data_IF_290433190407
#
_entry.id   IF_290433190407
#
_cell.length_a   1.000
_cell.length_b   1.000
_cell.length_c   1.000
_cell.angle_alpha   90.00
_cell.angle_beta   90.00
_cell.angle_gamma   90.00
#
_symmetry.space_group_name_H-M   'P 1'
#
loop_
_entity.id
_entity.type
_entity.pdbx_description
1 polymer ?
#
# COMPACT_ATOMS: atom_id res chain seq x y z
N UNK A 1 -32.16 16.06 -46.57
CA UNK A 1 -32.37 14.75 -45.75
C UNK A 1 -30.98 14.54 -45.81
N UNK A 2 -30.38 13.65 -44.90
CA UNK A 2 -28.70 13.03 -44.56
C UNK A 2 -27.46 14.22 -44.04
N UNK A 3 -28.65 14.49 -42.99
CA UNK A 3 -27.42 14.10 -41.95
C UNK A 3 -26.10 13.75 -41.60
N UNK A 4 -25.35 14.99 -40.97
CA UNK A 4 -24.55 14.73 -39.87
C UNK A 4 -23.18 13.85 -39.93
N UNK A 5 -22.53 14.55 -39.87
CA UNK A 5 -20.93 14.82 -39.64
C UNK A 5 -20.84 14.38 -38.20
N UNK A 6 -20.94 13.28 -37.31
CA UNK A 6 -20.03 13.25 -36.20
C UNK A 6 -18.78 12.59 -36.32
N UNK A 7 -17.98 13.41 -36.09
CA UNK A 7 -16.72 13.23 -35.88
C UNK A 7 -16.45 12.61 -34.83
N UNK A 8 -15.75 10.89 -34.72
CA UNK A 8 -15.47 10.23 -33.62
C UNK A 8 -14.36 11.17 -32.92
N UNK A 9 -14.26 11.24 -31.49
CA UNK A 9 -13.19 11.98 -30.88
C UNK A 9 -12.49 10.59 -30.09
N UNK A 10 -11.13 10.69 -30.87
CA UNK A 10 -9.92 9.49 -29.91
C UNK A 10 -10.73 9.30 -28.60
N UNK A 11 -11.33 8.09 -28.19
CA UNK A 11 -11.06 7.38 -27.12
C UNK A 11 -10.05 7.73 -26.23
N UNK A 12 -9.72 8.52 -25.04
CA UNK A 12 -8.90 8.69 -24.91
C UNK A 12 -8.69 7.40 -24.15
N UNK A 13 -7.32 6.77 -24.49
CA UNK A 13 -6.77 5.52 -23.73
C UNK A 13 -6.44 6.03 -22.57
N UNK A 14 -7.29 5.90 -21.10
CA UNK A 14 -7.14 5.43 -19.86
C UNK A 14 -5.96 4.40 -19.61
N UNK A 15 -4.79 5.06 -19.47
CA UNK A 15 -3.61 3.78 -19.36
C UNK A 15 -4.04 3.25 -18.05
N UNK A 16 -4.70 2.32 -17.69
CA UNK A 16 -4.96 1.42 -16.69
C UNK A 16 -3.95 1.06 -16.05
N UNK A 17 -3.35 2.24 -14.99
CA UNK A 17 -2.30 1.63 -14.09
C UNK A 17 -3.02 0.90 -12.97
N UNK A 18 -3.00 -0.46 -13.13
CA UNK A 18 -3.27 -1.24 -12.10
C UNK A 18 -2.75 -1.08 -11.00
N UNK A 19 -4.07 -0.38 -9.33
CA UNK A 19 -2.90 -0.42 -8.22
C UNK A 19 -2.71 -1.55 -7.87
N UNK A 20 -1.47 -1.93 -7.34
CA UNK A 20 -1.39 -3.26 -6.31
C UNK A 20 -1.70 -3.23 -4.84
N UNK A 21 -2.53 -4.07 -4.79
CA UNK A 21 -3.09 -4.15 -3.23
C UNK A 21 -2.14 -5.03 -2.65
N UNK A 22 -1.00 -4.57 -1.72
CA UNK A 22 -0.78 -5.54 -0.52
C UNK A 22 -1.50 -6.35 1.12
N UNK A 23 -1.92 -7.14 1.16
CA UNK A 23 -2.23 -7.50 2.36
C UNK A 23 -0.97 -8.11 3.00
N UNK A 24 -0.78 -7.81 4.47
CA UNK A 24 0.54 -8.12 5.02
C UNK A 24 0.48 -8.14 6.55
N UNK A 25 0.75 -9.68 7.18
CA UNK A 25 1.16 -9.32 8.57
C UNK A 25 2.30 -10.50 9.14
N UNK A 26 2.53 -10.41 9.95
CA UNK A 26 3.74 -10.89 10.77
C UNK A 26 3.57 -10.58 12.39
N UNK A 27 3.68 -11.82 13.17
CA UNK A 27 4.06 -11.72 14.94
C UNK A 27 5.31 -11.82 14.39
N UNK A 28 6.28 -10.71 15.29
CA UNK A 28 7.62 -11.20 15.45
C UNK A 28 7.29 -9.37 16.62
N UNK A 29 8.50 -10.05 17.66
CA UNK A 29 8.91 -8.45 18.58
C UNK A 29 9.56 -7.61 17.54
N UNK A 30 9.49 -6.56 17.99
CA UNK A 30 9.57 -5.09 17.85
C UNK A 30 9.86 -4.87 18.89
N UNK A 31 11.39 -3.93 18.96
CA UNK A 31 11.88 -3.56 20.47
C UNK A 31 11.57 -1.88 20.64
N UNK A 32 11.60 -1.54 19.44
CA UNK A 32 10.81 -0.20 19.32
C UNK A 32 9.49 0.02 18.48
N UNK A 33 8.40 -0.12 18.53
CA UNK A 33 7.16 0.22 18.03
C UNK A 33 6.91 1.42 17.62
N UNK A 34 7.59 2.43 18.28
CA UNK A 34 7.37 3.69 18.10
C UNK A 34 8.04 4.29 17.25
N UNK A 35 9.57 3.92 17.55
CA UNK A 35 10.88 4.40 16.21
C UNK A 35 10.52 3.38 14.64
N UNK A 36 9.71 2.13 14.81
CA UNK A 36 9.39 1.77 14.00
C UNK A 36 8.10 2.38 13.16
N UNK A 37 7.16 2.55 13.77
CA UNK A 37 5.80 3.83 12.95
C UNK A 37 7.01 5.05 12.35
N UNK A 38 7.34 5.62 12.95
CA UNK A 38 8.38 6.76 12.50
C UNK A 38 8.58 6.71 11.05
N UNK A 39 9.77 6.15 11.16
CA UNK A 39 10.58 5.27 9.85
C UNK A 39 9.73 5.34 9.35
N UNK A 40 8.33 4.42 9.44
CA UNK A 40 7.67 4.09 8.13
C UNK A 40 6.75 5.21 7.77
N UNK A 41 6.60 6.18 8.62
CA UNK A 41 5.83 7.22 8.76
C UNK A 41 6.87 8.58 7.66
N UNK A 42 7.74 8.03 7.62
CA UNK A 42 9.04 8.92 6.73
C UNK A 42 9.32 8.52 5.32
N UNK A 43 9.24 6.72 5.06
CA UNK A 43 9.46 6.07 4.20
C UNK A 43 8.03 6.50 3.19
N UNK A 44 6.83 6.61 3.75
CA UNK A 44 5.24 6.71 3.02
C UNK A 44 5.53 8.19 2.64
N UNK A 45 6.09 9.03 3.11
CA UNK A 45 6.01 10.64 2.41
C UNK A 45 6.93 10.63 1.06
N UNK A 46 7.47 9.66 0.68
CA UNK A 46 8.38 9.42 0.15
C UNK A 46 8.20 8.95 -1.68
N UNK A 47 6.80 8.27 -1.18
CA UNK A 47 6.46 6.89 -2.04
C UNK A 47 4.71 7.12 -2.35
N UNK A 48 4.57 6.53 -3.36
CA UNK A 48 2.85 6.77 -3.74
C UNK A 48 1.78 5.66 -2.88
N UNK A 49 2.18 6.11 -2.17
CA UNK A 49 1.41 4.57 -1.38
C UNK A 49 -0.13 5.19 -0.26
N UNK A 50 -0.90 4.14 -0.20
CA UNK A 50 -2.38 4.44 0.22
C UNK A 50 -2.99 3.14 0.93
N UNK A 51 -3.28 3.30 2.23
CA UNK A 51 -3.91 2.00 3.20
C UNK A 51 -3.73 2.31 4.55
N UNK A 52 -3.49 1.47 5.21
CA UNK A 52 -3.10 1.24 6.48
C UNK A 52 -2.44 0.27 6.90
N UNK A 53 -0.88 0.93 7.92
CA UNK A 53 -0.10 -0.13 8.39
C UNK A 53 -0.45 -0.01 10.14
N UNK A 54 -0.88 -1.05 10.56
CA UNK A 54 -0.81 -0.93 12.62
C UNK A 54 0.39 -1.41 12.25
N UNK A 55 1.19 -1.32 13.49
CA UNK A 55 2.59 -1.29 14.26
C UNK A 55 2.25 -1.77 16.21
N UNK A 56 2.88 -2.82 16.35
CA UNK A 56 2.48 -2.61 18.23
C UNK A 56 4.01 -3.98 18.66
N UNK A 57 4.15 -3.45 19.70
CA UNK A 57 5.38 -4.40 20.06
C UNK A 57 5.49 -6.06 19.15
N UNK A 58 4.05 -6.54 18.93
CA UNK A 58 3.95 -7.59 18.65
C UNK A 58 4.17 -8.23 17.28
N UNK A 59 4.52 -7.07 16.43
CA UNK A 59 4.48 -7.11 15.03
C UNK A 59 3.70 -6.10 14.24
N UNK A 60 3.38 -6.31 12.97
CA UNK A 60 2.84 -5.45 11.95
C UNK A 60 1.17 -6.02 11.49
N UNK A 61 0.69 -5.17 10.68
CA UNK A 61 -0.40 -6.02 10.07
C UNK A 61 -0.83 -4.59 9.67
N UNK A 62 -1.00 -5.27 7.85
CA UNK A 62 -2.19 -3.99 7.45
C UNK A 62 -2.49 -4.48 5.69
N UNK A 63 -3.07 -3.62 5.50
CA UNK A 63 -3.18 -3.12 3.76
C UNK A 63 -3.21 -1.74 3.29
N UNK A 64 -2.02 -1.86 2.34
CA UNK A 64 -1.14 -1.28 1.42
C UNK A 64 -1.77 -1.38 0.06
N UNK A 65 -2.00 -0.25 -0.85
CA UNK A 65 -1.88 -0.01 -2.24
C UNK A 65 -1.17 1.24 -2.63
N UNK A 66 -0.66 1.08 -3.87
CA UNK A 66 0.21 1.64 -4.79
C UNK A 66 0.48 1.30 -5.83
N UNK A 67 1.48 2.23 -6.65
CA UNK A 67 2.00 1.29 -7.86
C UNK A 67 2.96 0.21 -7.37
N UNK A 68 3.29 -0.02 -8.38
CA UNK A 68 4.03 -1.31 -8.50
C UNK A 68 5.46 -1.38 -7.21
N UNK A 69 6.03 0.00 -7.85
CA UNK A 69 7.33 0.55 -7.64
C UNK A 69 7.28 0.77 -5.30
N UNK A 70 6.12 1.38 -5.39
CA UNK A 70 5.67 1.83 -3.73
C UNK A 70 5.86 0.20 -3.43
N UNK A 71 5.10 -0.54 -3.93
CA UNK A 71 4.75 -1.86 -3.23
C UNK A 71 5.85 -2.94 -2.84
N UNK A 72 6.92 -3.12 -3.90
CA UNK A 72 7.95 -2.73 -3.76
C UNK A 72 8.60 -2.46 -2.93
N UNK A 73 9.25 -1.17 -2.82
CA UNK A 73 9.43 -0.43 -1.65
C UNK A 73 9.10 -0.37 0.07
N UNK A 74 8.06 -0.74 0.04
CA UNK A 74 7.36 -0.64 1.85
C UNK A 74 7.58 -2.47 1.64
N UNK A 75 7.72 -3.17 0.95
CA UNK A 75 7.96 -4.55 1.19
C UNK A 75 9.39 -4.43 1.53
N UNK A 76 10.03 -4.43 0.62
CA UNK A 76 11.82 -4.30 0.75
C UNK A 76 12.11 -3.54 2.32
N UNK A 77 11.42 -2.67 2.21
CA UNK A 77 11.97 -1.65 3.73
C UNK A 77 11.11 -2.76 5.01
N UNK A 78 10.07 -3.28 4.87
CA UNK A 78 9.63 -4.31 6.10
C UNK A 78 10.49 -5.54 5.96
N UNK A 79 11.25 -6.28 4.71
CA UNK A 79 12.60 -7.48 5.21
C UNK A 79 13.65 -6.45 5.37
N UNK A 80 14.22 -5.22 5.25
CA UNK A 80 15.00 -5.21 5.84
C UNK A 80 14.92 -4.85 7.62
N UNK A 81 13.67 -4.69 7.92
CA UNK A 81 13.16 -4.68 9.70
C UNK A 81 13.14 -5.86 10.13
N UNK A 82 13.50 -6.74 9.00
CA UNK A 82 13.73 -8.24 9.71
C UNK A 82 12.39 -8.74 9.46
N UNK A 83 10.83 -8.56 8.88
CA UNK A 83 9.66 -9.32 8.62
C UNK A 83 9.91 -10.35 7.81
N UNK A 84 10.99 -11.08 7.74
CA UNK A 84 11.15 -12.11 7.05
C UNK A 84 10.04 -13.34 6.34
N UNK A 85 9.32 -13.48 7.63
CA UNK A 85 8.12 -14.39 7.57
C UNK A 85 7.20 -13.63 7.47
N UNK A 86 6.83 -13.08 6.66
CA UNK A 86 5.64 -12.04 6.88
C UNK A 86 4.33 -12.76 6.01
N UNK A 87 3.26 -12.75 5.67
CA UNK A 87 2.22 -13.24 5.30
C UNK A 87 2.20 -12.33 4.26
N UNK A 88 2.22 -12.57 3.08
CA UNK A 88 2.20 -11.38 1.73
C UNK A 88 1.25 -12.05 1.05
N UNK A 89 0.30 -11.33 0.46
CA UNK A 89 -0.62 -11.48 -0.74
C UNK A 89 -0.82 -10.28 -1.15
N UNK A 90 -0.83 -10.33 -2.52
CA UNK A 90 -1.16 -8.98 -3.74
C UNK A 90 -1.97 -9.98 -4.05
N UNK A 91 -2.82 -8.55 -4.67
CA UNK A 91 -3.90 -8.45 -5.42
C UNK A 91 -4.45 -6.78 -6.62
N UNK A 92 -4.95 -7.13 -7.91
CA UNK A 92 -4.80 -5.91 -8.82
C UNK A 92 -6.43 -5.30 -8.35
N UNK A 93 -6.06 -4.12 -8.74
CA UNK A 93 -7.86 -3.06 -8.84
C UNK A 93 -7.25 -1.80 -9.92
N UNK A 94 -8.33 -1.63 -10.55
CA UNK A 94 -8.42 -1.08 -11.41
C UNK A 94 -8.82 0.69 -11.22
N UNK A 95 -9.30 0.98 -9.86
CA UNK A 95 -9.18 2.07 -9.06
C UNK A 95 -8.78 2.00 -7.61
N UNK A 96 -8.32 3.13 -7.18
CA UNK A 96 -7.22 3.32 -5.92
C UNK A 96 -8.37 3.18 -4.92
N UNK A 97 -8.19 2.04 -4.30
CA UNK A 97 -8.95 1.29 -2.77
C UNK A 97 -9.19 2.20 -1.68
N UNK A 98 -7.85 2.94 -1.93
CA UNK A 98 -7.85 3.65 -0.41
C UNK A 98 -7.67 5.58 -0.56
N UNK A 99 -8.65 6.02 0.60
CA UNK A 99 -8.42 7.72 0.58
C UNK A 99 -6.72 8.14 0.76
N UNK A 100 -6.65 7.35 1.88
CA UNK A 100 -5.15 8.22 2.41
C UNK A 100 -4.06 7.27 3.36
N UNK A 101 -3.30 7.08 2.89
CA UNK A 101 -2.16 6.63 4.24
C UNK A 101 -2.32 6.55 5.48
N UNK A 102 -1.99 5.27 6.27
CA UNK A 102 -2.31 5.78 8.00
C UNK A 102 -1.20 5.05 8.55
N UNK A 103 -0.31 5.20 9.45
CA UNK A 103 0.26 4.35 10.09
C UNK A 103 -0.27 4.26 11.47
N UNK A 104 -0.53 3.41 12.33
CA UNK A 104 -1.25 3.24 13.14
C UNK A 104 0.03 2.54 14.12
N UNK A 105 -0.11 3.18 15.61
CA UNK A 105 0.56 2.75 17.00
C UNK A 105 -0.82 1.73 17.77
N UNK A 106 -0.24 0.52 18.20
CA UNK A 106 -1.25 0.07 18.60
C UNK A 106 -1.21 -0.69 19.55
N UNK A 107 -1.99 -1.44 20.83
CA UNK A 107 -1.36 -2.30 22.15
C UNK A 107 -0.87 -3.79 21.53
N UNK A 108 -1.49 -3.95 20.13
CA UNK A 108 -1.89 -5.43 19.67
C UNK A 108 -2.22 -4.88 18.06
N UNK A 109 -1.58 -5.99 16.92
CA UNK A 109 -2.27 -5.99 15.84
C UNK A 109 -3.11 -6.73 14.88
N UNK A 110 -4.12 -7.27 15.72
CA UNK A 110 -5.48 -7.93 15.79
C UNK A 110 -6.03 -7.17 17.15
N UNK A 111 -7.54 -7.24 16.50
CA UNK A 111 -8.23 -7.49 18.00
C UNK A 111 -9.24 -7.87 17.76
#
# INVERSE_FOLDING_TARGET
MNATVEQLAPVEQQATTDWVVAALYQFKEVNDAADLQQRLLDLVKTINLCGTLIVASEGINGTVAGDRQAIDTIRQFLLNEGFQAMEYKESLSSEKPFRKMKIKLKQEIVT
#
